data_IF_079348998430
#
_entry.id   IF_079348998430
#
_cell.length_a   1.000
_cell.length_b   1.000
_cell.length_c   1.000
_cell.angle_alpha   90.00
_cell.angle_beta   90.00
_cell.angle_gamma   90.00
#
_symmetry.space_group_name_H-M   'P 1'
#
loop_
_entity.id
_entity.type
_entity.pdbx_description
1 polymer ?
#
# COMPACT_ATOMS: atom_id res chain seq x y z
N UNK A 1 12.62 0.60 2.70
CA UNK A 1 13.96 0.16 2.73
C UNK A 1 13.48 -1.28 4.47
N UNK A 2 14.55 -2.19 4.53
CA UNK A 2 14.55 -3.28 5.25
C UNK A 2 15.11 -2.18 7.04
N UNK A 3 14.42 -3.05 8.10
CA UNK A 3 14.84 -2.18 9.49
C UNK A 3 15.87 -3.64 10.05
N UNK A 4 17.25 -3.15 10.20
CA UNK A 4 18.07 -4.25 11.33
C UNK A 4 18.25 -3.81 12.29
N UNK A 5 17.77 -4.12 13.37
CA UNK A 5 18.11 -4.29 14.40
C UNK A 5 19.41 -4.84 14.98
N UNK A 6 20.10 -3.71 15.68
CA UNK A 6 21.39 -4.65 16.45
C UNK A 6 21.27 -4.53 17.94
N UNK A 7 21.21 -5.62 18.63
CA UNK A 7 21.13 -6.01 20.13
C UNK A 7 22.61 -7.09 20.43
N UNK A 8 23.11 -6.66 21.71
CA UNK A 8 23.83 -7.21 22.23
C UNK A 8 24.72 -6.17 23.55
N UNK A 9 25.45 -6.79 24.67
CA UNK A 9 26.01 -5.84 25.60
C UNK A 9 26.85 -4.76 25.13
N UNK A 10 27.34 -3.92 26.01
CA UNK A 10 28.62 -2.77 25.40
C UNK A 10 29.99 -3.87 25.40
N UNK A 11 30.45 -3.03 24.18
CA UNK A 11 31.68 -3.55 22.96
C UNK A 11 31.09 -4.63 22.79
N UNK A 12 30.36 -5.53 22.37
CA UNK A 12 30.06 -7.03 21.69
C UNK A 12 30.21 -6.16 20.01
N UNK A 13 30.58 -5.17 19.80
CA UNK A 13 31.04 -5.00 18.15
C UNK A 13 30.07 -4.28 17.41
N UNK A 14 28.75 -4.03 17.65
CA UNK A 14 27.33 -3.49 16.99
C UNK A 14 27.88 -2.39 15.95
N UNK A 15 28.42 -1.35 16.53
CA UNK A 15 28.49 -0.33 16.05
C UNK A 15 29.86 0.11 15.04
N UNK A 16 30.59 -1.13 15.32
CA UNK A 16 32.02 -1.82 14.47
C UNK A 16 31.41 -2.37 13.42
N UNK A 17 30.39 -3.56 13.47
CA UNK A 17 29.72 -4.02 12.13
C UNK A 17 28.90 -3.22 11.75
N UNK A 18 28.68 -1.89 11.74
CA UNK A 18 27.72 -1.36 11.04
C UNK A 18 28.77 -0.61 9.96
N UNK A 19 30.14 0.03 10.98
CA UNK A 19 31.05 0.75 10.20
C UNK A 19 31.59 -0.04 9.04
N UNK A 20 31.55 -1.47 9.25
CA UNK A 20 32.50 -2.02 8.49
C UNK A 20 31.01 -2.38 6.95
N UNK A 21 30.06 -3.01 7.46
CA UNK A 21 29.16 -3.31 7.05
C UNK A 21 29.21 -1.84 5.52
N UNK A 22 29.28 -1.16 5.81
CA UNK A 22 28.96 0.63 5.10
C UNK A 22 30.16 0.80 4.50
N UNK A 23 31.35 0.37 5.31
CA UNK A 23 32.93 0.84 4.60
C UNK A 23 32.98 2.08 4.82
N UNK A 24 32.45 2.85 6.01
CA UNK A 24 32.36 4.11 6.38
C UNK A 24 32.22 4.22 7.60
N UNK A 25 33.24 5.25 8.28
CA UNK A 25 33.17 5.59 9.52
C UNK A 25 32.07 6.50 10.14
N UNK A 26 31.02 5.83 10.63
CA UNK A 26 29.96 6.68 10.60
C UNK A 26 29.73 6.82 12.38
N UNK A 27 29.20 5.53 12.80
CA UNK A 27 29.37 4.98 14.35
C UNK A 27 30.79 5.71 15.26
N UNK A 28 30.43 6.11 16.10
CA UNK A 28 31.93 6.00 16.87
C UNK A 28 31.79 4.92 18.00
N UNK A 29 33.32 4.42 17.74
CA UNK A 29 33.85 3.37 17.80
C UNK A 29 35.27 3.29 18.83
N UNK A 30 34.83 2.51 20.33
CA UNK A 30 35.72 3.03 21.68
C UNK A 30 35.55 1.80 22.38
N UNK A 31 36.87 1.57 23.47
CA UNK A 31 36.36 0.50 24.65
C UNK A 31 35.49 1.49 25.97
N UNK A 32 35.45 2.97 25.75
CA UNK A 32 34.06 3.28 26.26
C UNK A 32 32.91 3.70 26.05
N UNK A 33 31.97 3.23 26.79
CA UNK A 33 30.32 3.45 26.88
C UNK A 33 30.04 4.70 25.41
N UNK A 34 30.40 4.65 24.05
CA UNK A 34 30.41 5.69 23.08
C UNK A 34 29.03 6.12 22.76
N UNK A 35 28.06 4.83 23.01
CA UNK A 35 26.62 4.54 22.39
C UNK A 35 25.92 4.48 23.14
N UNK A 36 25.53 5.92 23.65
CA UNK A 36 24.65 6.19 24.89
C UNK A 36 23.36 6.50 24.60
N UNK A 37 22.52 6.30 23.31
CA UNK A 37 21.55 6.27 22.81
C UNK A 37 20.89 5.36 21.62
N UNK A 38 20.37 5.82 21.14
CA UNK A 38 19.56 4.46 19.87
C UNK A 38 20.36 5.52 18.36
N UNK A 39 20.99 4.79 17.52
CA UNK A 39 21.13 5.70 16.81
C UNK A 39 20.71 4.98 14.91
N UNK A 40 19.88 5.20 14.33
CA UNK A 40 19.28 5.01 13.17
C UNK A 40 20.88 5.43 12.05
N UNK A 41 21.25 4.09 11.32
CA UNK A 41 22.30 4.51 10.71
C UNK A 41 21.55 3.66 8.90
N UNK A 42 21.25 4.92 8.07
CA UNK A 42 20.60 4.83 6.78
C UNK A 42 21.07 5.61 5.43
N UNK A 43 20.88 5.33 4.49
CA UNK A 43 21.74 6.09 3.20
C UNK A 43 20.58 6.85 2.96
N UNK A 44 21.47 7.88 2.24
CA UNK A 44 20.82 9.11 1.50
C UNK A 44 21.64 9.80 0.86
N UNK A 45 21.23 10.96 0.01
CA UNK A 45 21.98 11.66 -1.15
C UNK A 45 23.59 12.53 -0.42
N UNK A 46 23.16 12.98 1.25
CA UNK A 46 24.44 13.53 1.60
C UNK A 46 24.53 13.09 2.92
N UNK A 47 25.53 13.14 3.21
CA UNK A 47 25.81 12.89 4.91
C UNK A 47 25.55 13.56 6.11
N UNK A 48 24.88 13.36 6.74
CA UNK A 48 24.22 14.57 7.84
C UNK A 48 23.74 13.40 8.89
N UNK A 49 23.69 14.25 10.06
CA UNK A 49 23.27 14.06 11.31
C UNK A 49 22.29 14.44 12.21
N UNK A 50 21.20 13.72 12.34
CA UNK A 50 19.74 14.42 12.96
C UNK A 50 19.56 14.13 14.12
N UNK A 51 19.45 15.38 14.93
CA UNK A 51 19.01 15.19 16.29
C UNK A 51 17.30 14.37 16.57
N UNK A 52 16.85 13.49 17.42
CA UNK A 52 15.66 12.62 17.60
C UNK A 52 14.82 13.53 17.10
N UNK A 53 14.60 14.68 17.39
CA UNK A 53 13.19 15.53 16.81
C UNK A 53 13.11 15.30 15.37
N UNK A 54 14.48 15.63 14.79
CA UNK A 54 14.66 15.79 13.03
C UNK A 54 14.38 14.23 12.78
N UNK A 55 14.74 13.48 13.37
CA UNK A 55 14.96 12.17 12.94
C UNK A 55 13.31 11.89 13.12
N UNK A 56 12.51 11.87 14.04
CA UNK A 56 10.91 11.25 14.13
C UNK A 56 10.28 12.23 12.91
N UNK A 57 10.77 13.84 12.82
CA UNK A 57 10.05 14.75 11.63
C UNK A 57 10.73 13.49 10.48
N UNK A 58 11.59 13.18 10.21
CA UNK A 58 11.76 12.48 8.56
C UNK A 58 11.37 11.11 8.66
N UNK A 59 11.32 10.80 9.84
CA UNK A 59 10.71 8.99 9.82
C UNK A 59 9.54 8.83 10.52
N UNK A 60 8.25 9.57 9.89
CA UNK A 60 7.03 9.47 10.76
C UNK A 60 6.89 8.08 11.58
N UNK A 61 7.07 7.05 10.72
CA UNK A 61 6.82 5.47 11.41
C UNK A 61 7.51 5.35 12.84
N UNK A 62 8.33 6.40 13.32
CA UNK A 62 9.33 6.21 14.58
C UNK A 62 8.68 7.60 15.45
N UNK A 63 7.57 7.88 15.19
CA UNK A 63 6.65 8.71 16.11
C UNK A 63 6.15 8.08 17.43
N UNK A 64 5.85 6.89 17.35
CA UNK A 64 5.28 5.98 19.05
C UNK A 64 6.73 5.83 19.72
N UNK A 65 8.16 6.35 19.70
CA UNK A 65 9.08 6.55 19.87
C UNK A 65 8.85 7.44 21.42
N UNK A 66 8.16 8.90 20.75
CA UNK A 66 8.12 9.98 21.82
C UNK A 66 7.28 9.47 22.99
N UNK A 67 6.38 8.81 22.96
CA UNK A 67 5.42 7.83 24.04
C UNK A 67 6.47 7.04 25.04
N UNK A 68 7.57 6.77 25.02
CA UNK A 68 8.52 6.22 25.84
C UNK A 68 9.38 7.49 26.31
N UNK A 69 9.26 7.67 27.65
CA UNK A 69 9.94 8.79 28.09
C UNK A 69 11.69 8.66 28.48
N UNK A 70 12.25 9.36 27.46
CA UNK A 70 13.49 10.44 27.35
C UNK A 70 13.73 9.39 26.18
N UNK A 71 13.56 8.95 25.70
CA UNK A 71 13.92 8.09 24.17
C UNK A 71 14.34 9.22 23.14
N UNK A 72 13.67 10.42 23.34
CA UNK A 72 13.78 11.16 21.71
C UNK A 72 14.91 11.57 21.96
N UNK A 73 15.35 12.65 23.42
CA UNK A 73 16.86 12.93 23.50
C UNK A 73 17.98 12.19 23.22
N UNK A 74 17.59 10.91 23.20
CA UNK A 74 18.88 10.24 22.94
C UNK A 74 18.85 9.34 21.69
N UNK A 75 17.92 9.50 20.72
CA UNK A 75 17.77 9.34 19.18
C UNK A 75 18.55 10.21 18.26
N UNK A 76 19.35 9.62 17.60
CA UNK A 76 19.52 10.29 16.59
C UNK A 76 19.89 9.47 15.34
N UNK A 77 20.16 10.11 14.30
CA UNK A 77 20.09 9.56 12.80
C UNK A 77 21.01 9.84 12.12
N UNK A 78 22.37 8.96 11.80
CA UNK A 78 23.36 8.67 10.60
C UNK A 78 23.09 9.03 9.04
N UNK A 79 22.86 9.82 8.52
CA UNK A 79 23.20 9.48 6.82
C UNK A 79 24.29 9.66 6.24
N UNK A 80 24.53 8.16 5.91
CA UNK A 80 25.27 7.85 4.72
C UNK A 80 25.40 8.04 3.18
N UNK A 81 26.14 8.10 2.85
CA UNK A 81 26.44 7.84 1.18
C UNK A 81 26.53 6.83 0.28
N UNK A 82 27.00 5.88 1.46
CA UNK A 82 27.66 4.64 1.49
C UNK A 82 26.54 3.90 0.50
N UNK A 83 26.96 2.95 -0.48
CA UNK A 83 26.10 1.99 -1.69
C UNK A 83 26.57 0.39 -1.59
N UNK A 84 27.37 0.12 -0.54
CA UNK A 84 28.12 -0.68 -0.87
C UNK A 84 27.19 -1.91 -0.38
N UNK A 85 27.23 -3.19 -0.30
CA UNK A 85 26.35 -4.28 0.12
C UNK A 85 24.71 -3.88 0.33
N UNK A 86 24.07 -3.12 -1.02
CA UNK A 86 23.10 -3.40 -0.82
C UNK A 86 22.22 -1.87 0.03
N UNK A 87 23.51 -1.31 0.74
CA UNK A 87 22.85 0.00 1.98
C UNK A 87 21.97 0.49 1.66
N UNK A 88 21.87 1.44 0.47
CA UNK A 88 20.39 1.62 0.06
C UNK A 88 19.26 1.15 0.57
N UNK A 89 19.11 0.45 0.77
CA UNK A 89 17.98 -0.67 1.00
C UNK A 89 17.87 -1.05 2.50
N UNK A 90 19.02 -0.39 3.18
CA UNK A 90 18.60 -1.14 4.96
C UNK A 90 18.55 0.24 5.32
N UNK A 91 18.31 -0.15 6.57
CA UNK A 91 18.50 0.62 7.82
C UNK A 91 18.60 0.45 9.00
N UNK A 92 19.74 0.28 9.48
CA UNK A 92 20.67 -0.45 11.03
C UNK A 92 19.74 0.49 12.26
N UNK A 93 19.65 0.23 13.15
CA UNK A 93 19.39 0.60 14.36
C UNK A 93 20.62 0.01 15.72
N UNK A 94 21.26 0.67 15.93
CA UNK A 94 22.65 0.74 16.71
C UNK A 94 21.85 1.19 18.10
N UNK A 95 21.59 -0.27 19.15
CA UNK A 95 21.43 -0.04 20.12
C UNK A 95 22.12 0.53 21.12
N UNK A 96 22.12 1.26 22.47
CA UNK A 96 23.31 1.05 23.56
C UNK A 96 23.61 -0.37 24.56
N UNK A 97 25.23 -0.09 24.39
CA UNK A 97 25.38 -1.66 24.62
C UNK A 97 24.31 -1.52 25.85
N UNK A 98 24.02 -3.16 26.34
CA UNK A 98 23.35 -3.51 27.61
C UNK A 98 24.29 -4.00 28.35
N UNK A 99 24.23 -3.22 30.05
CA UNK A 99 24.89 -3.60 30.88
C UNK A 99 24.28 -4.30 32.03
N UNK A 100 24.56 -5.25 32.66
CA UNK A 100 24.24 -5.25 34.29
C UNK A 100 24.25 -4.83 34.94
N UNK A 101 23.72 -4.61 36.33
CA UNK A 101 24.03 -4.27 37.78
C UNK A 101 23.32 -2.73 37.70
N UNK A 102 24.32 -1.32 38.46
CA UNK A 102 22.96 -0.96 39.05
C UNK A 102 23.12 0.38 37.81
N UNK A 103 23.43 0.09 36.75
CA UNK A 103 23.83 1.12 35.61
C UNK A 103 22.08 1.50 34.79
N UNK A 104 21.78 2.98 35.57
CA UNK A 104 20.49 3.24 35.26
C UNK A 104 20.50 4.30 33.62
N UNK A 105 20.19 3.89 32.75
CA UNK A 105 19.37 4.31 31.12
C UNK A 105 18.82 5.80 32.02
N UNK A 106 19.18 7.32 31.43
CA UNK A 106 18.26 8.44 31.51
C UNK A 106 17.04 8.09 30.73
N UNK A 107 16.54 6.61 30.21
CA UNK A 107 15.18 6.98 29.50
C UNK A 107 14.80 5.29 29.46
N UNK A 108 13.56 4.99 28.84
CA UNK A 108 13.47 3.51 29.51
C UNK A 108 13.54 2.80 28.32
N UNK A 109 14.99 1.88 28.40
CA UNK A 109 15.94 1.06 27.28
C UNK A 109 15.00 -0.09 26.96
N UNK A 110 14.86 -0.52 27.78
CA UNK A 110 13.71 -1.75 27.60
C UNK A 110 12.46 -2.23 26.68
N UNK A 111 11.75 -1.21 27.12
CA UNK A 111 10.53 -0.53 26.44
C UNK A 111 10.65 -0.32 24.84
N UNK A 112 11.97 0.50 24.85
CA UNK A 112 12.27 1.29 23.19
C UNK A 112 13.17 -0.03 22.35
N UNK A 113 13.83 -0.72 23.05
CA UNK A 113 14.08 -2.26 22.29
C UNK A 113 13.01 -2.81 22.04
N UNK A 114 12.17 -3.16 22.59
CA UNK A 114 11.07 -4.27 22.15
C UNK A 114 10.19 -3.22 21.54
N UNK A 115 10.16 -2.23 21.69
CA UNK A 115 9.41 -1.32 20.71
C UNK A 115 9.47 -1.36 19.26
N UNK A 116 10.84 -1.31 19.00
CA UNK A 116 11.97 -1.16 17.91
C UNK A 116 11.93 -2.86 17.39
N UNK A 117 12.17 -3.66 17.92
CA UNK A 117 12.23 -5.38 17.74
C UNK A 117 10.97 -5.17 16.93
N UNK A 118 9.74 -4.81 17.04
CA UNK A 118 8.27 -4.95 16.28
C UNK A 118 8.43 -4.10 14.92
N UNK A 119 8.90 -3.52 14.67
CA UNK A 119 9.31 -2.85 13.90
C UNK A 119 10.45 -3.48 12.79
N UNK A 120 11.57 -4.19 13.75
CA UNK A 120 12.69 -4.56 12.84
C UNK A 120 11.83 -6.31 11.93
N UNK A 121 12.01 -6.17 10.87
CA UNK A 121 12.85 -7.06 9.98
C UNK A 121 13.24 -8.16 9.88
N UNK A 122 14.58 -7.98 10.30
CA UNK A 122 15.53 -8.84 11.18
C UNK A 122 16.46 -8.20 12.51
N UNK A 123 16.49 -9.15 13.28
CA UNK A 123 17.26 -8.36 14.86
C UNK A 123 18.56 -9.58 14.93
N UNK A 124 19.42 -8.67 14.90
CA UNK A 124 20.67 -9.19 15.17
C UNK A 124 21.47 -9.03 16.89
N UNK A 125 21.80 -10.11 17.36
CA UNK A 125 21.93 -10.33 18.79
C UNK A 125 23.59 -10.88 18.81
N UNK A 126 24.08 -9.81 19.05
CA UNK A 126 25.49 -10.51 19.21
C UNK A 126 26.10 -10.50 20.86
N UNK A 127 26.94 -11.95 21.24
CA UNK A 127 27.39 -12.18 22.08
C UNK A 127 28.90 -12.17 21.91
N UNK A 128 29.27 -11.21 23.20
CA UNK A 128 30.88 -10.96 22.90
C UNK A 128 31.12 -12.05 24.15
N UNK A 129 32.14 -13.39 23.61
CA UNK A 129 33.16 -14.49 24.63
C UNK A 129 33.70 -13.77 25.62
N UNK A 130 34.21 -12.45 25.18
CA UNK A 130 35.33 -11.88 26.33
C UNK A 130 34.40 -11.07 27.44
N UNK A 131 33.55 -10.20 26.59
CA UNK A 131 32.72 -9.73 27.96
C UNK A 131 31.55 -10.19 28.36
N UNK A 132 30.52 -9.91 29.22
CA UNK A 132 29.70 -10.16 29.97
C UNK A 132 28.43 -11.35 28.77
N UNK A 133 29.07 -11.97 28.71
CA UNK A 133 28.33 -12.86 27.48
C UNK A 133 26.41 -13.43 27.91
N UNK A 134 27.07 -13.44 28.96
CA UNK A 134 25.52 -13.92 29.44
C UNK A 134 24.80 -13.03 30.52
N UNK A 135 25.09 -11.73 30.06
CA UNK A 135 24.22 -10.32 30.55
C UNK A 135 22.81 -11.12 30.73
N UNK A 136 22.23 -10.96 31.99
CA UNK A 136 20.70 -10.90 32.38
C UNK A 136 20.04 -9.88 32.02
N UNK A 137 19.88 -8.82 31.61
CA UNK A 137 19.69 -7.45 30.91
C UNK A 137 19.31 -8.33 29.08
N UNK A 138 20.38 -8.32 28.78
CA UNK A 138 20.48 -9.02 27.74
C UNK A 138 19.40 -10.23 27.13
N UNK A 139 19.82 -11.12 28.14
CA UNK A 139 18.53 -12.53 27.72
C UNK A 139 17.36 -11.96 28.16
N UNK A 140 17.03 -11.13 29.09
CA UNK A 140 15.54 -11.17 29.01
C UNK A 140 14.88 -10.08 28.33
N UNK A 141 15.95 -9.41 27.88
CA UNK A 141 15.42 -8.70 26.32
C UNK A 141 14.89 -9.77 25.43
N UNK A 142 16.10 -10.72 25.22
CA UNK A 142 15.85 -11.59 23.86
C UNK A 142 14.74 -12.42 23.63
N UNK A 143 14.45 -12.64 25.34
CA UNK A 143 13.42 -13.60 25.56
C UNK A 143 11.80 -12.69 24.83
N UNK A 144 11.89 -11.56 25.68
CA UNK A 144 10.70 -10.94 25.63
C UNK A 144 10.22 -10.39 23.93
N UNK A 145 11.55 -10.23 23.03
CA UNK A 145 11.69 -10.06 21.72
C UNK A 145 11.29 -11.43 20.87
N UNK A 146 11.78 -12.96 21.57
CA UNK A 146 11.88 -13.75 21.05
C UNK A 146 10.09 -14.42 20.98
N UNK A 147 9.22 -13.83 22.01
CA UNK A 147 7.35 -13.75 21.76
C UNK A 147 6.97 -13.38 20.49
N UNK A 148 7.52 -12.22 19.91
CA UNK A 148 6.82 -11.58 18.69
C UNK A 148 7.32 -11.84 17.58
N UNK A 149 8.73 -11.87 17.72
CA UNK A 149 9.41 -12.03 16.53
C UNK A 149 10.88 -13.26 16.46
N UNK A 150 10.34 -14.36 16.79
CA UNK A 150 11.01 -15.84 17.35
C UNK A 150 11.76 -16.05 15.58
N UNK A 151 11.16 -16.09 14.81
CA UNK A 151 11.71 -16.28 13.42
C UNK A 151 12.74 -15.06 12.41
N UNK A 152 12.85 -14.56 12.71
CA UNK A 152 13.42 -12.81 12.62
C UNK A 152 14.75 -12.66 13.33
N UNK A 153 14.97 -13.24 14.57
CA UNK A 153 16.25 -13.31 15.31
C UNK A 153 17.32 -14.02 14.78
N UNK A 154 18.20 -13.28 14.90
CA UNK A 154 20.00 -14.00 14.41
C UNK A 154 20.67 -13.98 15.42
N UNK A 155 21.41 -15.18 15.80
CA UNK A 155 22.25 -15.10 17.12
C UNK A 155 23.74 -15.05 16.79
N UNK A 156 24.64 -14.65 16.72
CA UNK A 156 26.26 -14.59 16.63
C UNK A 156 26.87 -14.19 18.06
N UNK A 157 28.19 -15.25 17.73
CA UNK A 157 29.19 -14.79 18.32
C UNK A 157 30.06 -13.86 17.62
N UNK A 158 30.22 -12.81 18.60
CA UNK A 158 30.95 -11.44 17.79
C UNK A 158 32.61 -12.05 18.60
N UNK A 159 33.49 -11.08 17.47
CA UNK A 159 34.56 -10.81 18.49
C UNK A 159 35.45 -12.70 18.53
N UNK A 160 34.95 -13.28 17.45
CA UNK A 160 35.62 -14.64 17.74
C UNK A 160 37.14 -14.70 17.89
N UNK A 161 37.69 -13.43 16.92
CA UNK A 161 39.28 -13.79 16.60
C UNK A 161 39.91 -13.30 18.40
N UNK A 162 39.42 -12.90 18.78
CA UNK A 162 39.62 -12.60 20.64
C UNK A 162 39.53 -13.27 21.74
N UNK A 163 38.81 -14.24 21.77
CA UNK A 163 38.19 -15.26 22.61
C UNK A 163 39.48 -16.68 22.55
N UNK A 164 40.42 -16.38 22.57
CA UNK A 164 41.57 -17.38 22.50
C UNK A 164 41.38 -18.87 21.48
N UNK A 165 41.45 -20.23 21.94
CA UNK A 165 41.64 -21.55 21.98
C UNK A 165 39.86 -21.78 21.02
N UNK A 166 40.09 -22.28 19.86
CA UNK A 166 38.99 -23.03 19.54
C UNK A 166 38.29 -23.49 20.83
N UNK A 167 38.43 -24.78 21.42
CA UNK A 167 38.02 -25.31 22.27
C UNK A 167 36.68 -24.24 23.87
N UNK A 168 38.07 -23.14 23.95
CA UNK A 168 37.27 -22.32 24.57
C UNK A 168 36.15 -21.52 23.95
N UNK A 169 36.10 -21.10 22.68
CA UNK A 169 35.01 -20.68 21.93
C UNK A 169 33.81 -21.45 22.17
N UNK A 170 33.80 -22.75 21.57
CA UNK A 170 32.94 -23.32 21.90
C UNK A 170 32.42 -23.61 23.79
N UNK A 171 33.19 -24.05 24.07
CA UNK A 171 32.76 -23.69 25.49
C UNK A 171 31.58 -22.35 25.80
N UNK A 172 31.97 -21.30 25.90
CA UNK A 172 31.39 -20.64 25.95
C UNK A 172 30.33 -20.22 24.92
N UNK A 173 30.25 -20.81 23.83
CA UNK A 173 29.13 -20.61 22.80
C UNK A 173 28.50 -21.49 23.92
N UNK A 174 28.60 -22.74 23.33
CA UNK A 174 27.76 -24.00 24.42
C UNK A 174 27.24 -23.85 25.83
N UNK A 175 27.90 -22.46 26.60
CA UNK A 175 27.12 -22.15 27.39
C UNK A 175 26.31 -20.91 27.60
N UNK A 176 26.18 -20.09 26.14
CA UNK A 176 25.07 -19.33 25.94
C UNK A 176 23.93 -19.91 25.75
N UNK A 177 24.13 -20.87 24.51
CA UNK A 177 23.24 -21.63 24.06
C UNK A 177 22.44 -22.34 24.77
N UNK A 178 23.37 -23.06 26.33
CA UNK A 178 22.33 -23.56 27.15
C UNK A 178 21.35 -22.36 28.13
N UNK A 179 21.68 -21.24 28.19
CA UNK A 179 21.13 -20.21 29.48
C UNK A 179 19.81 -19.66 28.62
N UNK A 180 20.07 -19.83 27.12
CA UNK A 180 18.71 -19.65 26.46
C UNK A 180 18.34 -20.59 25.91
N UNK A 181 18.32 -21.68 25.83
CA UNK A 181 16.98 -23.20 26.10
C UNK A 181 16.83 -22.76 26.87
N UNK A 182 17.36 -22.44 28.57
CA UNK A 182 16.50 -22.62 29.84
C UNK A 182 15.20 -21.38 29.66
N UNK A 183 15.08 -20.93 29.02
CA UNK A 183 14.28 -19.64 28.30
C UNK A 183 13.00 -20.10 27.78
N UNK A 184 11.71 -20.43 28.42
CA UNK A 184 10.19 -20.72 27.58
C UNK A 184 10.78 -19.15 26.40
N UNK A 185 10.43 -19.67 25.71
CA UNK A 185 9.83 -19.26 24.09
C UNK A 185 11.32 -19.06 23.21
N UNK A 186 12.43 -19.31 24.08
CA UNK A 186 13.64 -19.32 23.01
C UNK A 186 13.57 -20.92 22.31
N UNK A 187 13.21 -22.02 22.97
CA UNK A 187 13.49 -23.52 23.07
C UNK A 187 13.40 -23.75 21.47
N UNK A 188 12.19 -23.07 21.03
CA UNK A 188 12.31 -23.09 19.44
C UNK A 188 12.99 -22.38 17.91
N UNK A 189 13.73 -21.58 18.69
CA UNK A 189 14.74 -20.92 17.54
C UNK A 189 16.13 -22.08 17.46
N UNK A 190 15.68 -22.43 16.38
CA UNK A 190 17.53 -23.41 15.96
C UNK A 190 18.82 -22.41 16.47
N UNK A 191 19.36 -22.55 17.52
CA UNK A 191 20.46 -21.90 17.31
C UNK A 191 21.59 -22.63 16.67
N UNK A 192 21.63 -21.76 15.74
CA UNK A 192 22.77 -21.44 14.91
C UNK A 192 23.46 -20.34 15.64
N UNK A 193 24.68 -19.95 15.97
CA UNK A 193 25.35 -18.95 16.29
C UNK A 193 26.62 -18.90 15.56
N UNK A 194 26.95 -18.69 14.21
CA UNK A 194 27.84 -18.33 13.73
C UNK A 194 29.11 -17.40 14.67
N UNK A 195 30.71 -17.75 14.35
CA UNK A 195 31.86 -16.98 15.05
C UNK A 195 31.86 -15.79 13.78
N UNK A 196 31.62 -14.82 14.54
CA UNK A 196 32.16 -13.49 13.33
C UNK A 196 32.89 -12.43 14.03
N UNK A 197 33.85 -12.22 13.13
CA UNK A 197 34.76 -11.22 13.72
C UNK A 197 35.01 -9.85 12.52
N UNK A 198 35.42 -8.58 12.97
CA UNK A 198 35.71 -7.70 11.83
C UNK A 198 37.01 -8.04 11.16
N UNK A 199 37.36 -8.71 10.10
CA UNK A 199 38.91 -8.32 9.45
C UNK A 199 39.43 -7.34 9.49
N UNK A 200 40.91 -7.99 10.73
CA UNK A 200 41.90 -6.58 10.40
C UNK A 200 42.91 -6.85 9.85
N UNK A 201 43.70 -6.74 8.68
CA UNK A 201 45.09 -7.17 8.20
C UNK A 201 45.93 -7.53 8.46
N UNK A 202 46.11 -6.69 9.83
CA UNK A 202 47.32 -6.68 10.62
C UNK A 202 47.85 -7.91 11.65
N UNK A 203 46.15 -8.39 11.32
CA UNK A 203 46.19 -9.88 12.88
C UNK A 203 46.09 -11.00 12.29
N UNK A 204 46.83 -12.33 12.20
CA UNK A 204 46.58 -13.54 11.85
C UNK A 204 45.81 -14.24 12.64
N UNK A 205 44.54 -14.45 12.22
CA UNK A 205 43.49 -15.28 13.15
C UNK A 205 43.03 -16.63 12.44
N UNK A 206 43.22 -17.48 13.34
CA UNK A 206 42.75 -19.03 13.01
C UNK A 206 41.67 -19.48 13.39
N UNK A 207 40.63 -18.42 13.40
CA UNK A 207 39.32 -18.79 13.70
C UNK A 207 38.44 -18.81 12.37
N UNK A 208 37.84 -19.41 11.75
CA UNK A 208 36.97 -19.27 10.74
C UNK A 208 35.64 -18.71 10.83
N UNK A 209 35.79 -17.12 9.79
CA UNK A 209 34.79 -16.48 10.05
C UNK A 209 33.86 -16.32 9.24
N UNK A 210 32.63 -16.19 10.09
CA UNK A 210 30.98 -15.80 9.29
C UNK A 210 30.57 -14.93 8.77
N UNK A 211 31.19 -13.87 9.25
CA UNK A 211 30.75 -12.76 8.82
C UNK A 211 30.15 -12.66 7.83
N UNK A 212 30.08 -12.96 6.46
CA UNK A 212 29.24 -13.19 5.40
C UNK A 212 27.56 -14.11 5.31
N UNK A 213 28.12 -14.66 6.48
CA UNK A 213 26.40 -15.32 6.39
C UNK A 213 25.39 -14.05 6.66
N UNK A 214 26.35 -12.89 8.30
CA UNK A 214 25.35 -11.73 8.28
C UNK A 214 25.19 -11.23 7.28
N UNK A 215 25.54 -10.38 6.14
CA UNK A 215 25.24 -10.29 4.49
C UNK A 215 24.69 -10.93 4.38
N UNK A 216 24.72 -12.42 3.75
CA UNK A 216 23.76 -13.34 3.15
C UNK A 216 22.38 -13.15 3.63
N UNK A 217 22.11 -13.31 4.99
CA UNK A 217 20.81 -12.94 5.89
C UNK A 217 20.47 -11.70 5.59
N UNK A 218 21.18 -10.58 5.86
CA UNK A 218 20.40 -9.54 5.47
C UNK A 218 19.69 -9.29 4.08
N UNK A 219 20.55 -9.98 3.11
CA UNK A 219 20.43 -9.44 1.43
C UNK A 219 19.26 -10.49 1.36
N UNK A 220 18.95 -11.56 2.15
CA UNK A 220 18.18 -12.62 1.74
C UNK A 220 16.61 -12.37 1.91
N UNK A 221 16.42 -11.46 3.04
CA UNK A 221 15.38 -10.27 3.75
C UNK A 221 15.08 -8.99 2.47
N UNK A 222 15.96 -8.36 2.59
CA UNK A 222 16.09 -7.61 1.01
C UNK A 222 15.30 -8.27 0.04
N UNK A 223 16.08 -9.19 -0.39
CA UNK A 223 14.88 -9.63 -1.54
C UNK A 223 13.56 -10.45 -1.44
N UNK A 224 13.52 -10.58 -0.40
CA UNK A 224 11.83 -11.22 0.09
C UNK A 224 11.26 -10.01 0.38
N UNK A 225 11.79 -8.78 0.68
CA UNK A 225 10.78 -7.78 1.66
C UNK A 225 10.52 -6.80 0.29
N UNK A 226 11.37 -6.91 -0.91
CA UNK A 226 11.74 -6.50 -2.45
C UNK A 226 10.22 -7.33 -3.06
N UNK A 227 10.17 -8.49 -3.17
CA UNK A 227 9.41 -9.27 -3.25
C UNK A 227 8.16 -9.26 -3.17
N UNK A 228 7.77 -9.40 -1.85
CA UNK A 228 6.81 -9.25 -1.46
C UNK A 228 6.34 -7.57 -1.60
N UNK A 229 6.66 -6.78 -1.54
CA UNK A 229 6.33 -5.45 -2.03
C UNK A 229 5.82 -5.19 -3.34
N UNK A 230 6.54 -5.76 -4.21
CA UNK A 230 6.08 -6.20 -5.71
C UNK A 230 4.94 -7.04 -5.75
N UNK A 231 4.69 -7.78 -5.11
CA UNK A 231 3.19 -8.70 -4.84
C UNK A 231 1.93 -7.70 -4.41
N UNK A 232 2.42 -6.97 -3.53
CA UNK A 232 1.23 -6.50 -2.94
C UNK A 232 0.85 -5.07 -3.81
N UNK A 233 1.69 -4.91 -4.30
CA UNK A 233 1.43 -3.76 -5.54
C UNK A 233 0.72 -4.06 -6.41
N UNK A 234 0.92 -5.43 -7.48
CA UNK A 234 0.11 -6.20 -8.07
C UNK A 234 -1.32 -6.46 -7.60
N UNK A 235 -1.18 -7.07 -6.75
CA UNK A 235 -2.82 -6.60 -5.70
C UNK A 235 -3.29 -5.58 -5.92
N UNK A 236 -3.03 -4.59 -5.30
CA UNK A 236 -3.13 -3.55 -4.88
C UNK A 236 -3.79 -2.77 -6.76
N UNK A 237 -3.07 -3.15 -7.82
CA UNK A 237 -2.97 -2.48 -9.26
C UNK A 237 -4.26 -3.62 -9.65
N UNK A 238 -4.04 -4.80 -9.60
CA UNK A 238 -5.57 -5.48 -10.19
C UNK A 238 -6.55 -5.23 -9.20
N UNK A 239 -6.64 -4.86 -8.01
CA UNK A 239 -7.88 -4.42 -7.44
C UNK A 239 -8.27 -3.16 -7.74
N UNK A 240 -7.64 -2.04 -8.50
CA UNK A 240 -7.46 -0.61 -8.90
C UNK A 240 -8.55 -1.12 -10.28
N UNK A 241 -7.56 -2.02 -11.31
CA UNK A 241 -8.22 -1.98 -12.41
C UNK A 241 -9.31 -3.06 -12.54
N UNK A 242 -10.13 -3.45 -11.39
CA UNK A 242 -11.30 -4.47 -11.40
C UNK A 242 -12.23 -3.02 -11.34
N UNK A 243 -12.02 -2.03 -9.86
CA UNK A 243 -12.84 -1.24 -9.71
C UNK A 243 -13.29 0.25 -10.84
N UNK A 244 -12.36 0.54 -11.48
CA UNK A 244 -12.19 1.41 -12.61
C UNK A 244 -12.92 0.67 -13.66
N UNK A 245 -12.76 -0.56 -14.20
CA UNK A 245 -13.38 -1.46 -15.47
C UNK A 245 -15.29 -1.08 -14.59
N UNK A 246 -15.33 -1.76 -13.40
CA UNK A 246 -16.65 -2.09 -13.13
C UNK A 246 -17.33 -0.41 -12.69
N UNK A 247 -16.77 0.67 -12.49
CA UNK A 247 -16.70 2.33 -12.93
C UNK A 247 -17.00 2.63 -14.34
N UNK A 248 -16.31 2.21 -15.22
CA UNK A 248 -16.99 2.28 -16.56
C UNK A 248 -17.83 1.87 -16.98
N UNK A 249 -18.38 0.32 -16.96
CA UNK A 249 -19.35 -0.21 -17.07
C UNK A 249 -20.88 0.38 -16.65
N UNK A 250 -20.77 0.61 -15.18
CA UNK A 250 -21.92 0.92 -14.62
C UNK A 250 -22.01 2.63 -15.42
N UNK A 251 -20.75 3.18 -15.95
CA UNK A 251 -21.29 4.20 -16.97
C UNK A 251 -22.02 3.90 -18.06
N UNK A 252 -21.81 2.86 -18.46
CA UNK A 252 -22.15 2.83 -19.75
C UNK A 252 -23.30 1.79 -20.04
N UNK A 253 -23.95 1.02 -18.36
CA UNK A 253 -24.99 0.67 -18.63
C UNK A 253 -26.04 1.71 -18.32
N UNK A 254 -25.66 2.83 -17.52
CA UNK A 254 -26.39 3.96 -17.32
C UNK A 254 -26.58 4.90 -18.26
N UNK A 255 -25.72 4.69 -19.07
CA UNK A 255 -26.34 6.22 -20.13
C UNK A 255 -26.94 5.26 -21.13
N UNK A 256 -26.78 3.97 -21.15
CA UNK A 256 -27.62 3.01 -21.89
C UNK A 256 -29.39 3.38 -22.05
N UNK A 257 -29.40 3.11 -20.21
CA UNK A 257 -30.68 2.99 -19.51
C UNK A 257 -31.65 4.26 -19.46
N UNK A 258 -30.57 5.45 -19.60
CA UNK A 258 -31.09 7.04 -20.03
C UNK A 258 -31.64 7.11 -21.04
N UNK A 259 -30.67 6.75 -22.61
CA UNK A 259 -31.05 6.97 -23.70
C UNK A 259 -32.78 6.04 -23.90
N UNK A 260 -32.16 5.05 -23.55
CA UNK A 260 -34.37 3.99 -23.46
C UNK A 260 -35.23 5.00 -22.79
N UNK A 261 -34.81 5.44 -21.68
CA UNK A 261 -36.08 6.46 -21.03
C UNK A 261 -36.20 7.79 -21.76
N UNK A 262 -34.86 8.18 -22.07
CA UNK A 262 -35.54 9.52 -22.77
C UNK A 262 -35.69 9.14 -24.37
N UNK A 263 -35.94 8.13 -25.28
CA UNK A 263 -36.85 7.69 -26.20
C UNK A 263 -38.37 7.42 -25.83
N UNK A 264 -38.52 6.88 -24.61
CA UNK A 264 -40.27 6.28 -24.08
C UNK A 264 -40.62 7.95 -23.03
N UNK A 265 -39.61 8.50 -22.68
CA UNK A 265 -39.94 10.06 -22.15
C UNK A 265 -40.49 10.86 -23.60
N UNK A 266 -39.63 11.27 -24.61
CA UNK A 266 -39.88 11.63 -25.88
C UNK A 266 -41.25 10.82 -26.69
N UNK A 267 -41.38 9.87 -26.54
CA UNK A 267 -42.85 8.91 -27.10
C UNK A 267 -43.98 9.59 -26.37
N UNK A 268 -44.32 9.38 -24.75
CA UNK A 268 -44.65 10.33 -24.17
C UNK A 268 -45.63 11.64 -24.21
N UNK A 269 -44.50 12.76 -24.74
CA UNK A 269 -44.46 13.57 -24.72
C UNK A 269 -45.07 14.16 -25.99
N UNK A 270 -44.64 13.28 -26.86
CA UNK A 270 -45.50 13.78 -27.89
C UNK A 270 -46.70 13.41 -28.52
N UNK A 271 -46.97 11.71 -28.12
CA UNK A 271 -48.56 11.56 -27.53
C UNK A 271 -49.34 12.72 -27.07
N UNK A 272 -48.71 13.11 -25.80
CA UNK A 272 -49.57 14.10 -25.27
C UNK A 272 -49.86 15.65 -26.08
N UNK A 273 -49.01 15.60 -26.54
CA UNK A 273 -49.07 16.98 -27.61
C UNK A 273 -49.68 16.29 -28.75
N UNK A 274 -49.84 15.30 -29.47
CA UNK A 274 -50.80 15.10 -30.82
C UNK A 274 -52.44 14.68 -30.01
N UNK A 275 -52.80 14.33 -29.06
CA UNK A 275 -54.23 14.48 -28.47
C UNK A 275 -54.25 15.90 -28.78
N UNK A 276 -54.20 16.60 -28.02
CA UNK A 276 -54.94 18.27 -28.06
C UNK A 276 -54.99 18.30 -29.08
N UNK A 277 -53.95 18.09 -29.93
CA UNK A 277 -54.12 18.88 -31.78
C UNK A 277 -55.01 18.37 -32.17
N UNK A 278 -55.24 16.92 -32.08
CA UNK A 278 -56.45 16.32 -33.08
C UNK A 278 -57.55 16.99 -32.61
N UNK A 279 -57.21 17.08 -31.28
CA UNK A 279 -59.07 17.31 -30.86
C UNK A 279 -59.24 19.29 -31.57
N UNK A 280 -58.19 19.89 -31.78
CA UNK A 280 -58.41 21.18 -32.01
C UNK A 280 -58.32 21.03 -33.44
N UNK A 281 -57.77 20.51 -34.10
CA UNK A 281 -58.19 20.07 -35.61
C UNK A 281 -59.29 19.70 -36.27
N UNK A 282 -59.71 18.53 -35.34
CA UNK A 282 -61.34 18.22 -35.40
C UNK A 282 -62.28 19.39 -34.96
N UNK A 283 -62.00 20.57 -34.05
CA UNK A 283 -62.54 21.32 -33.98
C UNK A 283 -62.62 22.36 -34.79
N UNK A 284 -61.54 22.72 -35.52
CA UNK A 284 -61.32 23.35 -37.06
C UNK A 284 -62.12 23.39 -37.98
N UNK A 285 -62.19 21.81 -38.07
CA UNK A 285 -62.62 21.28 -39.28
C UNK A 285 -64.31 21.44 -39.31
N UNK A 286 -64.44 21.22 -38.28
CA UNK A 286 -66.31 21.32 -38.34
C UNK A 286 -66.68 22.82 -37.59
N UNK A 287 -66.06 23.85 -37.16
CA UNK A 287 -66.41 25.48 -37.16
C UNK A 287 -66.38 26.13 -38.47
N UNK A 288 -66.77 27.19 -38.31
CA UNK A 288 -66.30 27.88 -38.89
C UNK A 288 -65.13 28.75 -39.52
N UNK A 289 -64.44 27.80 -39.05
CA UNK A 289 -62.71 28.13 -39.35
C UNK A 289 -62.30 27.47 -40.67
N UNK A 290 -63.56 26.37 -41.28
CA UNK A 290 -62.88 25.67 -42.18
C UNK A 290 -62.39 25.90 -43.49
N UNK A 291 -62.70 27.47 -43.89
CA UNK A 291 -62.64 28.23 -44.89
C UNK A 291 -61.17 28.72 -44.70
N UNK A 292 -60.78 28.69 -43.58
CA UNK A 292 -59.20 29.92 -43.32
C UNK A 292 -58.07 28.20 -43.44
N UNK A 293 -58.65 26.83 -43.20
CA UNK A 293 -57.67 25.60 -43.15
C UNK A 293 -57.89 25.01 -45.13
N UNK A 294 -59.00 25.70 -45.66
CA UNK A 294 -59.01 25.10 -47.11
C UNK A 294 -57.91 26.36 -47.62
N UNK A 295 -57.79 27.60 -47.13
CA UNK A 295 -56.98 28.94 -47.69
C UNK A 295 -55.49 28.17 -47.47
N UNK A 296 -55.38 27.86 -46.46
CA UNK A 296 -53.88 27.25 -46.24
C UNK A 296 -52.98 25.76 -46.50
N UNK A 297 -53.97 24.91 -46.39
CA UNK A 297 -53.90 23.61 -47.04
C UNK A 297 -54.10 23.19 -48.37
N UNK A 298 -55.15 23.96 -48.81
CA UNK A 298 -55.61 23.48 -50.38
C UNK A 298 -56.79 22.30 -49.70
N UNK A 299 -57.70 22.70 -51.18
CA UNK A 299 -59.08 22.00 -51.04
C UNK A 299 -58.72 20.37 -50.57
N UNK A 300 -57.73 20.06 -51.55
CA UNK A 300 -57.52 18.19 -51.89
C UNK A 300 -56.69 18.06 -50.59
N UNK A 301 -56.41 18.21 -49.49
CA UNK A 301 -55.48 18.15 -48.39
C UNK A 301 -56.90 18.24 -47.52
N UNK A 302 -57.29 18.86 -47.68
CA UNK A 302 -58.39 19.20 -46.35
C UNK A 302 -59.48 18.35 -46.70
N UNK A 303 -59.80 17.21 -47.60
CA UNK A 303 -60.82 16.35 -47.65
C UNK A 303 -59.93 15.18 -47.27
N UNK A 304 -58.75 14.62 -47.46
CA UNK A 304 -57.71 13.88 -47.31
C UNK A 304 -57.63 13.89 -45.70
N UNK A 305 -57.70 15.14 -44.99
CA UNK A 305 -57.69 15.34 -43.59
C UNK A 305 -58.75 15.11 -42.75
N UNK A 306 -60.12 15.58 -43.32
CA UNK A 306 -61.33 14.87 -43.42
C UNK A 306 -61.52 13.53 -43.71
N UNK A 307 -60.82 12.54 -44.25
CA UNK A 307 -61.49 11.44 -44.44
C UNK A 307 -60.49 10.81 -43.04
N UNK A 308 -59.08 11.17 -42.99
CA UNK A 308 -58.19 11.01 -41.90
C UNK A 308 -59.37 10.81 -40.10
N UNK A 309 -59.90 11.78 -40.11
CA UNK A 309 -60.62 12.50 -39.01
C UNK A 309 -61.87 11.82 -38.92
N UNK A 310 -62.10 10.50 -39.36
CA UNK A 310 -63.74 10.45 -39.76
C UNK A 310 -63.81 9.32 -38.45
N UNK A 311 -62.83 8.50 -38.18
CA UNK A 311 -62.92 7.47 -37.16
C UNK A 311 -63.78 8.71 -35.46
N UNK A 312 -62.59 9.81 -35.71
CA UNK A 312 -63.17 10.55 -34.50
C UNK A 312 -64.33 10.99 -34.36
N UNK A 313 -64.82 11.26 -35.38
CA UNK A 313 -66.07 11.61 -35.86
C UNK A 313 -66.87 10.99 -35.75
N UNK A 314 -67.20 9.87 -35.84
CA UNK A 314 -67.87 8.80 -35.32
C UNK A 314 -68.13 8.34 -34.01
N UNK A 315 -66.76 8.69 -33.28
CA UNK A 315 -66.57 8.27 -31.98
C UNK A 315 -67.48 9.83 -30.99
N UNK A 316 -67.69 10.77 -31.57
CA UNK A 316 -67.61 11.65 -31.32
C UNK A 316 -69.42 12.06 -31.95
N UNK A 317 -70.25 11.55 -32.78
CA UNK A 317 -71.59 11.11 -33.08
C UNK A 317 -72.50 9.99 -32.31
N UNK A 318 -71.46 9.34 -31.43
CA UNK A 318 -72.16 8.45 -30.91
C UNK A 318 -73.04 8.93 -29.41
N UNK A 319 -72.11 10.07 -28.70
CA UNK A 319 -72.12 10.96 -27.42
C UNK A 319 -73.15 12.12 -28.25
N UNK A 320 -74.91 12.24 -27.70
CA UNK A 320 -75.01 12.98 -27.65
C UNK A 320 -74.84 14.53 -27.15
N UNK A 321 -75.01 15.99 -27.93
CA UNK A 321 -75.19 16.48 -26.92
C UNK A 321 -75.68 17.46 -26.03
N UNK A 322 -74.90 17.52 -24.84
CA UNK A 322 -73.54 18.39 -24.30
C UNK A 322 -72.66 17.71 -24.25
N UNK A 323 -72.26 16.54 -24.25
CA UNK A 323 -71.20 15.56 -23.79
C UNK A 323 -70.00 16.14 -24.75
N UNK A 324 -69.71 16.42 -25.63
CA UNK A 324 -68.84 16.90 -26.16
C UNK A 324 -67.48 17.87 -26.00
N UNK A 325 -68.31 18.83 -24.99
CA UNK A 325 -67.06 19.69 -24.18
C UNK A 325 -66.59 18.66 -22.95
N UNK A 326 -67.30 17.76 -22.88
CA UNK A 326 -66.88 16.95 -21.73
C UNK A 326 -66.07 15.75 -22.06
N UNK A 327 -66.08 15.04 -23.54
CA UNK A 327 -64.73 14.61 -24.25
C UNK A 327 -63.87 15.03 -24.43
N UNK A 328 -63.42 16.57 -24.96
CA UNK A 328 -62.63 17.52 -25.09
C UNK A 328 -62.14 17.37 -23.69
N UNK A 329 -62.66 17.85 -22.31
CA UNK A 329 -61.43 17.83 -21.14
C UNK A 329 -61.48 16.53 -20.90
N UNK A 330 -61.91 15.25 -20.81
CA UNK A 330 -61.24 14.46 -20.78
C UNK A 330 -60.25 13.83 -21.69
N UNK A 331 -60.06 14.09 -22.88
CA UNK A 331 -59.13 14.01 -23.74
C UNK A 331 -57.73 14.67 -23.11
N UNK A 332 -58.10 16.18 -23.02
CA UNK A 332 -56.76 17.05 -22.39
C UNK A 332 -56.59 16.47 -21.12
N UNK A 333 -57.14 15.70 -20.12
CA UNK A 333 -57.25 15.39 -19.10
C UNK A 333 -55.50 13.78 -19.06
N UNK A 334 -56.38 13.42 -20.11
CA UNK A 334 -55.37 12.56 -20.47
C UNK A 334 -53.83 12.69 -20.87
N UNK A 335 -53.95 13.75 -21.84
CA UNK A 335 -52.36 14.39 -22.43
C UNK A 335 -51.92 14.67 -20.98
N UNK A 336 -52.23 15.49 -19.98
CA UNK A 336 -51.64 16.35 -18.79
C UNK A 336 -51.12 14.82 -17.91
N UNK A 337 -52.11 14.18 -18.26
CA UNK A 337 -51.42 12.66 -17.45
C UNK A 337 -50.24 12.08 -18.11
N UNK A 338 -50.03 11.93 -19.16
CA UNK A 338 -48.74 11.64 -20.02
C UNK A 338 -48.13 12.14 -19.70
N UNK A 339 -48.18 13.47 -20.07
CA UNK A 339 -46.70 14.38 -19.44
C UNK A 339 -46.68 14.33 -18.29
N UNK A 340 -47.06 14.33 -16.92
CA UNK A 340 -47.20 14.40 -15.51
C UNK A 340 -46.15 12.45 -15.70
N UNK A 341 -46.88 11.58 -16.11
CA UNK A 341 -46.20 10.57 -16.45
C UNK A 341 -44.58 10.05 -16.70
N UNK A 342 -44.43 11.43 -18.14
CA UNK A 342 -43.31 11.45 -18.69
C UNK A 342 -42.02 11.88 -17.58
N UNK A 343 -42.47 12.92 -16.76
CA UNK A 343 -42.08 13.88 -15.81
C UNK A 343 -41.61 12.91 -14.57
N UNK A 344 -42.31 11.94 -14.47
CA UNK A 344 -42.40 11.43 -13.07
C UNK A 344 -41.64 10.36 -13.45
N UNK A 345 -41.21 9.85 -14.79
CA UNK A 345 -40.41 8.37 -14.41
C UNK A 345 -39.36 9.05 -15.67
N UNK A 346 -38.81 10.40 -15.33
CA UNK A 346 -37.64 10.73 -15.70
C UNK A 346 -36.28 11.18 -15.23
N UNK A 347 -36.19 10.16 -13.96
CA UNK A 347 -34.77 10.25 -12.98
C UNK A 347 -33.71 9.60 -13.89
N UNK A 348 -32.72 10.48 -14.56
CA UNK A 348 -31.61 10.03 -15.41
C UNK A 348 -30.92 9.31 -14.37
N UNK A 349 -30.31 8.53 -14.23
CA UNK A 349 -28.85 7.85 -13.35
C UNK A 349 -27.72 9.03 -13.72
N UNK A 350 -27.09 9.30 -12.65
CA UNK A 350 -25.74 9.71 -12.58
C UNK A 350 -24.74 9.08 -13.54
N UNK A 351 -24.06 10.04 -14.32
CA UNK A 351 -23.27 9.69 -15.54
C UNK A 351 -22.02 9.93 -15.59
N UNK A 352 -20.82 9.44 -15.39
CA UNK A 352 -19.07 10.30 -15.52
C UNK A 352 -19.54 10.94 -16.31
N UNK A 353 -18.35 12.56 -15.97
CA UNK A 353 -18.37 13.39 -17.26
C UNK A 353 -16.72 12.87 -18.31
N UNK A 354 -17.19 13.63 -18.98
CA UNK A 354 -16.15 13.00 -19.85
C UNK A 354 -14.33 13.06 -19.80
N UNK A 355 -14.34 13.97 -18.72
CA UNK A 355 -13.01 14.51 -18.15
C UNK A 355 -12.88 13.22 -17.15
N UNK A 356 -13.61 12.62 -16.32
CA UNK A 356 -13.65 11.86 -15.34
C UNK A 356 -13.24 10.35 -15.98
N UNK A 357 -13.92 10.03 -17.49
CA UNK A 357 -13.56 8.99 -17.88
C UNK A 357 -12.47 8.88 -18.19
N UNK A 358 -11.91 10.23 -18.84
CA UNK A 358 -10.81 10.17 -19.19
C UNK A 358 -9.77 9.80 -18.40
N UNK A 359 -9.51 10.14 -17.27
CA UNK A 359 -8.77 10.41 -16.32
C UNK A 359 -8.71 8.87 -15.81
N UNK A 360 -9.67 8.11 -15.81
CA UNK A 360 -10.09 6.81 -15.28
C UNK A 360 -9.27 5.72 -16.22
N UNK A 361 -9.63 6.07 -17.45
CA UNK A 361 -9.10 5.28 -18.64
C UNK A 361 -7.54 5.48 -19.20
N UNK A 362 -7.06 7.18 -18.54
CA UNK A 362 -5.64 6.87 -18.07
C UNK A 362 -5.18 6.09 -17.32
N UNK A 363 -5.55 5.96 -15.95
CA UNK A 363 -5.42 5.46 -15.20
C UNK A 363 -5.01 3.86 -15.49
N UNK A 364 -5.96 3.16 -16.04
CA UNK A 364 -6.12 1.92 -16.65
C UNK A 364 -4.64 1.96 -17.73
N UNK A 365 -4.60 2.54 -18.62
CA UNK A 365 -3.70 2.66 -19.40
C UNK A 365 -2.24 2.48 -18.33
N UNK A 366 -2.39 3.15 -17.93
CA UNK A 366 -1.17 3.39 -17.02
C UNK A 366 -0.56 1.94 -16.66
N UNK A 367 -1.47 1.75 -15.37
CA UNK A 367 -1.52 0.04 -14.64
C UNK A 367 -0.73 -1.13 -15.86
N UNK A 368 -1.94 -1.14 -17.01
CA UNK A 368 -1.58 -2.31 -17.97
C UNK A 368 -0.22 -1.86 -18.41
N UNK A 369 0.30 -0.85 -19.36
CA UNK A 369 1.49 -0.41 -19.90
C UNK A 369 2.46 0.02 -19.23
N UNK A 370 2.20 0.58 -18.15
CA UNK A 370 3.54 1.22 -17.27
C UNK A 370 3.74 0.04 -16.29
N UNK A 371 2.88 0.01 -15.36
CA UNK A 371 3.10 -0.68 -13.56
C UNK A 371 3.53 -2.27 -14.32
N UNK A 372 2.67 -3.15 -14.93
CA UNK A 372 2.53 -4.34 -15.23
C UNK A 372 4.13 -4.87 -15.66
N UNK A 373 4.55 -4.18 -16.88
CA UNK A 373 5.53 -4.38 -17.81
C UNK A 373 6.71 -4.35 -16.84
N UNK A 374 6.94 -3.18 -15.84
CA UNK A 374 8.26 -2.61 -15.09
C UNK A 374 8.35 -3.78 -13.95
N UNK A 375 7.26 -4.69 -13.43
CA UNK A 375 7.42 -5.52 -12.69
C UNK A 375 8.07 -6.67 -13.55
N UNK A 376 7.53 -6.91 -14.59
CA UNK A 376 8.27 -8.64 -14.83
C UNK A 376 9.29 -8.25 -15.29
N UNK A 377 9.51 -7.17 -15.59
CA UNK A 377 11.63 -6.74 -15.84
C UNK A 377 11.87 -6.81 -15.20
N UNK A 378 12.06 -6.25 -13.49
CA UNK A 378 12.51 -6.25 -12.34
C UNK A 378 12.47 -7.72 -11.71
N UNK A 379 11.56 -8.30 -11.93
CA UNK A 379 11.24 -9.94 -11.35
C UNK A 379 12.39 -10.74 -12.20
N UNK A 380 12.32 -10.80 -13.54
CA UNK A 380 13.21 -11.33 -14.48
C UNK A 380 15.19 -10.95 -14.07
N UNK A 381 15.31 -9.48 -13.31
CA UNK A 381 16.66 -9.08 -13.16
C UNK A 381 17.10 -9.85 -12.04
N UNK A 382 16.37 -10.10 -11.33
CA UNK A 382 16.29 -10.69 -9.72
C UNK A 382 16.67 -11.76 -9.84
N UNK A 383 15.85 -12.98 -10.62
CA UNK A 383 15.84 -14.03 -11.17
C UNK A 383 17.64 -14.33 -11.78
N UNK A 384 17.48 -13.62 -12.82
CA UNK A 384 19.19 -13.90 -13.67
C UNK A 384 20.07 -13.42 -12.50
N UNK A 385 20.12 -12.20 -11.31
CA UNK A 385 21.24 -12.26 -10.68
C UNK A 385 21.29 -13.63 -9.76
N UNK A 386 20.10 -14.42 -9.02
CA UNK A 386 19.90 -15.34 -8.90
C UNK A 386 21.00 -16.54 -9.40
N UNK A 387 20.21 -16.86 -10.42
CA UNK A 387 20.67 -17.96 -11.24
C UNK A 387 22.33 -17.65 -11.66
N UNK A 388 22.92 -16.63 -12.08
CA UNK A 388 24.14 -16.25 -12.20
C UNK A 388 24.98 -16.83 -10.80
N UNK A 389 24.46 -16.44 -9.58
CA UNK A 389 25.17 -16.99 -8.14
C UNK A 389 24.83 -18.08 -7.83
N UNK A 390 23.99 -18.78 -8.37
CA UNK A 390 24.08 -20.23 -8.49
C UNK A 390 24.89 -20.96 -9.58
N UNK A 391 25.19 -20.55 -10.57
CA UNK A 391 26.28 -20.90 -11.33
C UNK A 391 27.82 -20.92 -11.08
N UNK A 392 27.81 -20.12 -10.36
CA UNK A 392 29.64 -19.91 -9.89
C UNK A 392 29.45 -20.32 -8.63
N UNK A 393 28.56 -20.98 -7.85
CA UNK A 393 28.98 -22.37 -6.88
C UNK A 393 29.00 -23.55 -7.53
N UNK A 394 28.77 -23.95 -8.82
CA UNK A 394 28.44 -25.06 -9.22
C UNK A 394 29.95 -25.51 -10.67
N UNK A 395 30.83 -24.48 -10.37
CA UNK A 395 32.27 -24.17 -10.72
C UNK A 395 33.15 -24.17 -10.14
N UNK A 396 33.09 -23.96 -8.80
CA UNK A 396 34.37 -23.85 -7.68
C UNK A 396 34.39 -25.25 -6.78
#
# INVERSE_FOLDING_TARGET
KIVVLLIGNHSAGKSSFINWYIEEHVQKTGVAIETQGFTLVTSGKKRESLTGNATLHLFPHFKPLQRIKGVVDYLTTEISTSRQKKFGLVTFIDTPGLVDGDMKYPFEVNDAILWLGKMADIVLVFFDPIGQALCKRTLNLVEGLSNQNADRMKFYLSKADEAGHEADRQKVMMQIVQELCKRPGLNRCGFDMPAIYIPNPSKTVRCTNQIEEVCKHIEKIIDHSVQSTLDVLERDCEQLGKLVTERIEQDNIAKSENFTMGWRRLGLCLISLIIPFLVLLNHMIRGPSKGLLEMCLGTTTTEYLILFMTPIDLLSKVLPEPYGLLVATAMTAVAIAFLITARWNSSFNPTLTRKQKRSLEDTLNYIENIVKPKKVGKACEMTVTHASNLQLFFIS
#
